data_IF_573077433213
#
_entry.id   IF_573077433213
#
_cell.length_a   1.000
_cell.length_b   1.000
_cell.length_c   1.000
_cell.angle_alpha   90.00
_cell.angle_beta   90.00
_cell.angle_gamma   90.00
#
_symmetry.space_group_name_H-M   'P 1'
#
loop_
_entity.id
_entity.type
_entity.pdbx_description
1 polymer ?
#
# COMPACT_ATOMS: atom_id res chain seq x y z
N UNK A 1 -21.53 -48.80 -48.22
CA UNK A 1 -23.07 -47.77 -48.06
C UNK A 1 -22.28 -46.17 -47.37
N UNK A 2 -21.91 -45.64 -48.92
CA UNK A 2 -23.26 -44.63 -49.46
C UNK A 2 -23.95 -43.69 -48.24
N UNK A 3 -23.92 -42.38 -48.47
CA UNK A 3 -24.05 -41.47 -49.51
C UNK A 3 -23.64 -39.69 -49.26
N UNK A 4 -23.05 -39.34 -49.91
CA UNK A 4 -23.49 -38.25 -50.54
C UNK A 4 -24.89 -37.43 -49.88
N UNK A 5 -25.03 -36.09 -50.01
CA UNK A 5 -24.53 -34.79 -50.90
C UNK A 5 -25.15 -33.42 -50.50
N UNK A 6 -24.33 -31.87 -50.57
CA UNK A 6 -24.47 -31.67 -51.56
C UNK A 6 -25.62 -30.27 -51.27
N UNK A 7 -25.24 -28.99 -51.24
CA UNK A 7 -26.06 -27.64 -51.37
C UNK A 7 -25.49 -26.67 -50.89
N UNK A 8 -25.07 -25.68 -52.09
CA UNK A 8 -24.81 -24.40 -52.05
C UNK A 8 -25.87 -23.70 -52.28
N UNK A 9 -26.26 -22.43 -51.86
CA UNK A 9 -27.15 -21.60 -52.28
C UNK A 9 -26.85 -20.34 -51.54
N UNK A 10 -26.21 -19.67 -52.55
CA UNK A 10 -26.56 -18.24 -52.93
C UNK A 10 -27.29 -16.93 -52.34
N UNK A 11 -26.83 -15.74 -52.61
CA UNK A 11 -27.19 -14.79 -51.83
C UNK A 11 -28.36 -13.93 -52.67
N UNK A 12 -29.18 -13.29 -52.25
CA UNK A 12 -29.82 -11.99 -52.72
C UNK A 12 -29.42 -10.34 -52.26
N UNK A 13 -29.52 -9.71 -52.80
CA UNK A 13 -28.99 -8.28 -52.69
C UNK A 13 -30.16 -7.29 -52.49
N UNK A 14 -30.29 -6.02 -51.99
CA UNK A 14 -30.91 -5.02 -52.10
C UNK A 14 -32.42 -5.19 -50.61
N UNK A 15 -32.14 -3.98 -49.52
CA UNK A 15 -32.61 -2.53 -50.02
C UNK A 15 -33.15 -1.98 -48.48
N UNK A 16 -32.01 -0.89 -48.70
CA UNK A 16 -32.46 0.23 -47.63
C UNK A 16 -33.89 0.40 -46.93
N UNK A 17 -33.41 0.44 -45.68
CA UNK A 17 -33.65 1.35 -44.44
C UNK A 17 -32.74 2.44 -43.78
N UNK A 18 -33.11 3.59 -44.65
CA UNK A 18 -32.47 4.95 -44.01
C UNK A 18 -32.70 5.13 -42.69
N UNK A 19 -32.53 5.55 -41.50
CA UNK A 19 -32.53 5.44 -40.32
C UNK A 19 -31.55 7.07 -39.64
N UNK A 20 -31.79 7.70 -39.96
CA UNK A 20 -30.98 9.20 -39.46
C UNK A 20 -30.45 8.76 -38.02
N UNK A 21 -29.22 9.84 -38.12
CA UNK A 21 -28.43 9.60 -37.09
C UNK A 21 -29.31 10.02 -35.49
N UNK A 22 -29.24 9.87 -34.78
CA UNK A 22 -28.97 10.62 -33.48
C UNK A 22 -27.87 11.06 -32.88
N UNK A 23 -27.80 12.38 -32.77
CA UNK A 23 -26.68 12.81 -32.39
C UNK A 23 -26.77 11.88 -30.96
N UNK A 24 -25.32 11.09 -30.65
CA UNK A 24 -24.99 11.21 -29.46
C UNK A 24 -23.99 11.87 -28.58
N UNK A 25 -24.43 13.04 -28.06
CA UNK A 25 -23.92 14.06 -27.12
C UNK A 25 -23.01 12.96 -26.54
N UNK A 26 -21.54 13.34 -27.15
CA UNK A 26 -20.90 13.10 -26.18
C UNK A 26 -20.62 13.45 -24.91
N UNK A 27 -20.37 12.56 -24.21
CA UNK A 27 -20.43 12.90 -22.90
C UNK A 27 -18.62 13.27 -22.58
N UNK A 28 -18.27 14.22 -22.14
CA UNK A 28 -16.76 14.26 -21.60
C UNK A 28 -16.34 13.29 -20.80
N UNK A 29 -15.66 12.50 -21.36
CA UNK A 29 -15.28 11.77 -20.52
C UNK A 29 -13.94 12.37 -19.89
N UNK A 30 -14.46 13.38 -18.69
CA UNK A 30 -13.47 13.78 -17.90
C UNK A 30 -12.19 12.47 -17.29
N UNK A 31 -11.03 12.25 -17.99
CA UNK A 31 -9.78 11.75 -17.96
C UNK A 31 -8.86 12.65 -17.14
N UNK A 32 -9.27 12.55 -15.44
CA UNK A 32 -8.17 13.09 -14.95
C UNK A 32 -7.31 11.58 -13.82
N UNK A 33 -6.98 11.21 -15.03
CA UNK A 33 -6.07 10.46 -14.37
C UNK A 33 -4.50 10.47 -14.22
N UNK A 34 -3.97 12.20 -15.01
CA UNK A 34 -2.61 12.69 -14.94
C UNK A 34 -2.29 13.51 -14.02
N UNK A 35 -3.18 14.20 -12.69
CA UNK A 35 -2.98 15.48 -12.48
C UNK A 35 -2.28 14.71 -10.74
N UNK A 36 -3.38 14.11 -11.06
CA UNK A 36 -2.65 12.92 -9.18
C UNK A 36 -1.46 12.73 -9.14
N UNK A 37 -1.19 11.53 -9.87
CA UNK A 37 -0.18 11.37 -10.07
C UNK A 37 1.05 12.06 -10.11
N UNK A 38 1.20 13.40 -10.99
CA UNK A 38 2.18 14.62 -11.06
C UNK A 38 2.46 14.63 -9.77
N UNK A 39 1.25 15.08 -8.83
CA UNK A 39 0.87 15.54 -7.56
C UNK A 39 1.91 14.64 -6.57
N UNK A 40 1.18 13.70 -6.58
CA UNK A 40 1.73 12.50 -5.42
C UNK A 40 3.48 12.36 -5.81
N UNK A 41 3.73 12.29 -6.90
CA UNK A 41 5.33 12.14 -7.31
C UNK A 41 6.00 13.58 -6.86
N UNK A 42 5.31 15.05 -6.94
CA UNK A 42 5.87 16.23 -7.06
C UNK A 42 6.42 16.35 -5.38
N UNK A 43 5.02 15.49 -4.33
CA UNK A 43 5.07 15.44 -2.88
C UNK A 43 6.30 14.52 -2.58
N UNK A 44 6.04 13.36 -3.29
CA UNK A 44 6.88 12.10 -2.59
C UNK A 44 8.16 12.73 -3.12
N UNK A 45 8.70 13.48 -4.13
CA UNK A 45 10.47 13.92 -4.22
C UNK A 45 10.66 15.21 -3.35
N UNK A 46 9.94 15.61 -3.07
CA UNK A 46 10.00 17.11 -2.12
C UNK A 46 10.11 16.21 -0.61
N UNK A 47 9.34 15.54 0.18
CA UNK A 47 9.67 14.90 1.20
C UNK A 47 10.86 14.12 0.98
N UNK A 48 11.08 13.06 -0.27
CA UNK A 48 12.29 12.78 -0.02
C UNK A 48 13.64 13.35 0.30
N UNK A 49 13.80 14.38 -0.31
CA UNK A 49 14.30 15.40 -0.74
C UNK A 49 14.86 15.80 1.45
N UNK A 50 14.29 15.56 1.78
CA UNK A 50 13.88 16.23 3.30
C UNK A 50 14.45 14.44 4.02
N UNK A 51 13.79 14.10 4.13
CA UNK A 51 14.51 12.63 4.46
C UNK A 51 15.53 12.15 4.11
N UNK A 52 16.23 12.42 3.00
CA UNK A 52 17.44 11.62 2.09
C UNK A 52 18.87 12.42 3.17
N UNK A 53 18.76 13.29 3.75
CA UNK A 53 19.32 14.19 4.91
C UNK A 53 19.61 13.37 6.22
N UNK A 54 18.43 12.59 6.33
CA UNK A 54 18.69 12.37 7.71
C UNK A 54 19.65 10.79 8.00
N UNK A 55 20.10 10.45 8.78
CA UNK A 55 21.21 9.37 8.93
C UNK A 55 20.10 7.96 8.81
N UNK A 56 19.07 8.04 9.66
CA UNK A 56 18.41 7.02 9.53
C UNK A 56 17.52 6.50 8.16
N UNK A 57 17.54 7.92 7.11
CA UNK A 57 17.48 7.00 5.85
C UNK A 57 18.46 6.46 5.36
N UNK A 58 19.93 6.67 5.72
CA UNK A 58 21.11 5.70 5.13
C UNK A 58 21.23 4.48 5.57
N UNK A 59 20.63 4.40 6.63
CA UNK A 59 20.29 2.99 7.57
C UNK A 59 19.15 2.21 6.76
N UNK A 60 18.03 2.73 6.26
CA UNK A 60 16.86 2.37 5.46
C UNK A 60 16.97 1.78 4.41
N UNK A 61 17.85 2.52 3.85
CA UNK A 61 18.04 2.33 2.50
C UNK A 61 19.31 0.99 2.11
N UNK A 62 19.91 1.04 3.20
CA UNK A 62 21.05 -0.04 3.34
C UNK A 62 20.49 -1.72 3.73
N UNK A 63 19.10 -1.49 4.44
CA UNK A 63 18.77 -2.38 5.47
C UNK A 63 17.55 -2.80 3.84
N UNK A 64 16.76 -2.46 3.28
CA UNK A 64 16.29 -2.69 1.76
C UNK A 64 16.99 -4.04 1.01
N UNK A 65 18.01 -4.36 1.08
CA UNK A 65 18.32 -5.19 0.61
C UNK A 65 19.18 -6.78 1.16
N UNK A 66 18.93 -6.36 2.42
CA UNK A 66 19.63 -7.29 3.58
C UNK A 66 18.08 -8.15 4.01
N UNK A 67 18.34 -9.38 4.84
CA UNK A 67 17.40 -9.93 5.15
C UNK A 67 17.42 -10.25 6.70
N UNK A 68 16.55 -9.40 7.11
CA UNK A 68 16.43 -8.45 8.54
C UNK A 68 15.75 -9.46 9.65
N UNK A 69 15.89 -9.85 10.80
CA UNK A 69 15.13 -9.68 11.96
C UNK A 69 14.30 -9.02 11.93
N UNK A 70 12.98 -9.83 12.60
CA UNK A 70 11.81 -9.49 12.75
C UNK A 70 12.43 -7.74 13.69
N UNK A 71 12.77 -8.25 14.83
CA UNK A 71 13.60 -6.39 15.50
C UNK A 71 13.92 -5.65 14.88
N UNK A 72 14.53 -5.79 13.81
CA UNK A 72 15.54 -5.12 12.60
C UNK A 72 14.56 -4.49 11.95
N UNK A 73 13.71 -5.08 11.46
CA UNK A 73 12.28 -4.77 10.78
C UNK A 73 11.63 -4.19 11.28
N UNK A 74 11.06 -3.67 12.44
CA UNK A 74 10.47 -2.89 13.71
C UNK A 74 11.04 -1.92 13.82
N UNK A 75 11.89 -1.67 13.88
CA UNK A 75 13.20 -0.42 13.71
C UNK A 75 12.81 0.73 12.33
N UNK A 76 12.97 0.00 11.46
CA UNK A 76 12.40 0.20 9.82
C UNK A 76 11.16 0.47 10.11
N UNK A 77 9.95 -0.13 10.38
CA UNK A 77 8.50 0.30 10.65
C UNK A 77 8.76 1.66 10.96
N UNK A 78 9.09 2.06 12.59
CA UNK A 78 9.19 3.13 13.82
C UNK A 78 9.57 4.39 12.70
N UNK A 79 10.69 4.20 12.18
CA UNK A 79 11.07 5.00 11.29
C UNK A 79 10.09 5.71 10.04
N UNK A 80 9.22 4.65 9.39
CA UNK A 80 8.24 5.00 8.31
C UNK A 80 7.45 5.52 8.95
N UNK A 81 6.54 5.37 10.50
CA UNK A 81 5.36 5.59 11.10
C UNK A 81 6.17 6.96 11.43
N UNK A 82 7.29 7.38 12.21
CA UNK A 82 7.97 8.62 12.37
C UNK A 82 7.51 10.10 11.25
N UNK A 83 8.43 9.60 9.81
CA UNK A 83 7.57 10.28 8.88
C UNK A 83 6.51 10.31 8.71
N UNK A 84 5.67 9.33 8.66
CA UNK A 84 4.39 9.66 7.99
C UNK A 84 3.83 10.42 9.29
N UNK A 85 3.75 10.02 10.14
CA UNK A 85 3.08 11.26 11.52
C UNK A 85 3.84 12.31 11.54
N UNK A 86 4.61 13.13 11.06
CA UNK A 86 5.30 14.32 10.72
C UNK A 86 4.74 14.97 9.88
N UNK A 87 4.57 14.39 8.63
CA UNK A 87 3.88 14.74 7.22
C UNK A 87 2.67 14.22 6.75
N UNK A 88 1.92 13.67 7.06
CA UNK A 88 0.27 13.77 6.99
C UNK A 88 -0.47 14.21 7.88
N UNK A 89 -1.28 15.07 6.76
CA UNK A 89 -1.94 16.14 6.99
C UNK A 89 -1.27 17.46 7.56
N UNK A 90 0.00 17.55 7.25
CA UNK A 90 0.95 18.90 7.13
C UNK A 90 0.47 19.29 5.41
N UNK A 91 0.70 20.70 5.42
CA UNK A 91 0.42 21.64 4.21
C UNK A 91 2.00 21.50 3.57
N UNK A 92 2.13 21.10 2.18
CA UNK A 92 3.16 21.56 1.21
C UNK A 92 3.48 23.23 1.40
N UNK A 93 4.82 23.22 1.07
CA UNK A 93 5.35 24.79 0.82
C UNK A 93 4.34 25.09 -0.53
N UNK A 94 4.10 26.47 0.37
CA UNK A 94 3.48 27.39 -1.21
C UNK A 94 3.87 27.49 -2.78
N UNK A 95 5.07 27.49 -2.31
CA UNK A 95 6.30 27.76 -3.62
C UNK A 95 6.67 26.36 -4.12
N UNK A 96 6.17 25.03 -3.49
CA UNK A 96 6.34 24.16 -4.04
C UNK A 96 5.93 23.81 -5.70
N UNK A 97 6.69 23.84 -6.55
CA UNK A 97 6.33 23.63 -7.94
C UNK A 97 5.01 22.11 -8.43
N UNK A 98 3.77 22.35 -8.78
CA UNK A 98 3.28 21.29 -8.95
C UNK A 98 2.46 21.22 -8.03
N UNK A 99 2.75 21.29 -7.00
CA UNK A 99 2.01 20.55 -5.71
C UNK A 99 2.15 22.05 -3.87
N UNK A 100 2.02 23.26 -4.51
CA UNK A 100 2.14 24.25 -3.58
C UNK A 100 0.32 24.26 -2.85
N UNK A 101 0.78 24.69 -1.15
CA UNK A 101 -0.20 24.81 -0.15
C UNK A 101 -1.36 23.45 -0.45
N UNK A 102 -0.68 22.07 -0.57
CA UNK A 102 -1.72 20.68 -0.61
C UNK A 102 -1.22 20.21 0.76
N UNK A 103 -2.89 19.62 0.96
CA UNK A 103 -2.39 18.95 2.12
C UNK A 103 -1.85 17.63 1.83
N UNK A 104 -0.68 16.46 2.75
CA UNK A 104 -0.43 15.73 2.31
C UNK A 104 -0.70 14.70 2.66
N UNK A 105 -0.75 13.51 2.34
CA UNK A 105 -1.42 12.24 1.96
C UNK A 105 -0.72 11.13 2.37
N UNK A 106 -0.51 9.99 3.44
CA UNK A 106 -0.35 8.94 3.43
C UNK A 106 0.45 8.49 2.46
N UNK A 107 -0.43 8.44 0.98
CA UNK A 107 0.10 7.77 0.14
C UNK A 107 1.06 8.62 -0.75
N UNK A 108 1.07 10.05 -0.61
CA UNK A 108 2.19 10.86 -0.94
C UNK A 108 3.68 10.38 0.10
N UNK A 109 3.49 10.31 1.14
CA UNK A 109 4.63 10.22 2.61
C UNK A 109 5.16 8.34 1.95
N UNK A 110 4.12 7.70 1.59
CA UNK A 110 4.67 6.11 0.81
C UNK A 110 5.59 6.53 -0.52
N UNK A 111 5.52 7.27 -1.06
CA UNK A 111 5.50 7.57 -2.55
C UNK A 111 7.34 8.09 -2.35
N UNK A 112 7.22 8.67 -1.15
CA UNK A 112 8.67 9.42 -1.25
C UNK A 112 9.98 8.27 -0.73
N UNK A 113 9.51 6.64 -0.21
CA UNK A 113 10.15 5.73 0.14
C UNK A 113 9.79 4.11 -0.96
N UNK A 114 9.16 4.99 -2.34
CA UNK A 114 9.36 4.16 -3.11
C UNK A 114 8.78 2.73 -2.48
N UNK A 115 7.46 3.03 -1.52
CA UNK A 115 6.83 1.63 -0.93
C UNK A 115 4.86 2.05 -1.20
N UNK A 116 4.22 0.86 -1.57
CA UNK A 116 2.58 0.83 -1.43
C UNK A 116 2.03 1.39 -0.35
N UNK A 117 1.16 2.01 -0.57
CA UNK A 117 0.25 2.35 0.85
C UNK A 117 -0.28 1.78 1.98
N UNK A 118 -0.27 0.15 1.53
CA UNK A 118 -0.64 -1.08 2.24
C UNK A 118 0.69 -1.37 2.92
N UNK A 119 1.90 -1.09 2.37
CA UNK A 119 2.91 -1.48 3.37
C UNK A 119 3.14 -0.32 4.60
N UNK A 120 2.39 0.80 4.58
CA UNK A 120 2.38 1.92 5.61
C UNK A 120 1.47 1.48 6.54
N UNK A 121 0.35 1.34 5.93
CA UNK A 121 -0.86 0.53 6.54
C UNK A 121 -0.53 -0.71 7.55
N UNK A 122 -0.08 -1.94 7.14
CA UNK A 122 0.59 -2.70 7.62
C UNK A 122 1.70 -2.52 8.78
N UNK A 123 2.71 -1.57 8.45
CA UNK A 123 3.59 -1.26 9.05
C UNK A 123 2.95 -0.34 10.72
N UNK A 124 1.75 0.25 9.86
CA UNK A 124 1.41 0.94 11.63
C UNK A 124 0.60 -0.03 12.30
N UNK A 125 -0.24 -1.31 11.71
CA UNK A 125 -0.71 -1.99 12.40
C UNK A 125 0.23 -2.40 13.37
N UNK A 126 1.37 -3.24 12.96
CA UNK A 126 2.31 -4.22 13.40
C UNK A 126 2.39 -3.39 14.54
N UNK A 127 2.88 -1.94 14.51
CA UNK A 127 3.15 -1.59 15.24
C UNK A 127 2.80 -1.24 16.83
N UNK A 128 1.36 -1.43 16.59
CA UNK A 128 0.24 -1.01 17.54
C UNK A 128 0.21 -2.17 18.09
N UNK A 129 -0.48 -3.29 17.19
CA UNK A 129 -0.21 -4.34 17.75
C UNK A 129 0.65 -4.94 18.74
N UNK A 130 2.57 -4.55 17.97
CA UNK A 130 3.35 -5.01 19.10
C UNK A 130 3.50 -4.45 20.47
N UNK A 131 2.87 -3.11 20.45
CA UNK A 131 2.64 -2.54 21.46
C UNK A 131 1.70 -3.21 22.66
N UNK A 132 0.98 -3.56 22.15
CA UNK A 132 0.06 -4.68 23.36
C UNK A 132 0.47 -6.10 23.33
N UNK A 133 1.25 -6.62 22.64
CA UNK A 133 1.25 -7.85 22.73
C UNK A 133 2.75 -8.56 22.78
N UNK A 134 3.48 -7.90 22.31
CA UNK A 134 5.10 -7.70 22.50
C UNK A 134 5.59 -8.11 23.98
N UNK A 135 7.05 -7.88 23.93
CA UNK A 135 7.45 -7.32 25.15
C UNK A 135 6.84 -6.30 25.79
N UNK A 136 6.69 -6.50 27.09
CA UNK A 136 5.59 -5.66 27.59
C UNK A 136 4.77 -5.02 27.41
N UNK A 137 3.98 -5.84 26.77
CA UNK A 137 2.72 -5.48 25.63
C UNK A 137 1.84 -5.15 27.18
N UNK A 138 0.89 -3.58 26.92
CA UNK A 138 -0.18 -3.08 27.52
C UNK A 138 -1.25 -4.43 27.63
N UNK A 139 -1.86 -5.55 26.58
CA UNK A 139 -3.25 -6.73 27.19
C UNK A 139 -2.34 -7.45 27.78
N UNK A 140 -1.11 -8.28 26.89
CA UNK A 140 -0.47 -9.23 27.39
C UNK A 140 0.89 -9.38 27.09
N UNK A 141 2.08 -10.20 27.40
CA UNK A 141 3.42 -10.37 26.87
C UNK A 141 3.02 -11.60 26.24
N UNK A 142 2.61 -11.78 24.86
CA UNK A 142 2.69 -13.08 23.87
C UNK A 142 3.80 -13.55 23.57
N UNK A 143 4.37 -14.80 24.10
CA UNK A 143 5.91 -15.66 24.27
C UNK A 143 5.63 -15.77 22.50
N UNK A 144 5.13 -16.07 22.05
CA UNK A 144 5.46 -16.60 20.46
C UNK A 144 5.54 -15.24 19.80
N UNK A 145 4.59 -13.98 20.04
CA UNK A 145 5.61 -12.90 19.74
C UNK A 145 6.68 -12.15 19.43
N UNK A 146 6.80 -12.32 20.92
CA UNK A 146 8.24 -11.79 21.36
C UNK A 146 9.60 -13.01 20.57
N UNK A 147 9.12 -14.35 20.82
CA UNK A 147 10.42 -15.18 19.81
C UNK A 147 10.40 -14.92 18.34
N UNK A 148 9.46 -14.51 18.05
CA UNK A 148 9.40 -14.28 16.35
C UNK A 148 10.30 -13.20 16.18
N UNK A 149 10.48 -11.93 16.99
CA UNK A 149 10.87 -10.65 16.81
C UNK A 149 12.84 -11.14 16.82
N UNK A 150 13.02 -12.32 17.63
CA UNK A 150 14.31 -12.61 17.42
C UNK A 150 14.65 -13.28 16.39
N UNK A 151 13.74 -14.13 15.45
CA UNK A 151 13.82 -15.01 14.72
C UNK A 151 14.33 -14.42 13.53
N UNK A 152 15.55 -14.58 12.69
CA UNK A 152 16.33 -14.20 11.22
C UNK A 152 15.27 -14.93 10.22
N UNK A 153 14.82 -14.24 9.66
CA UNK A 153 13.83 -15.19 8.15
C UNK A 153 15.12 -16.04 7.39
N UNK A 154 14.62 -17.13 6.84
CA UNK A 154 15.98 -18.17 6.21
C UNK A 154 15.90 -16.99 4.64
N UNK A 155 14.22 -16.96 3.79
CA UNK A 155 14.59 -16.53 2.79
C UNK A 155 13.96 -14.70 2.48
N UNK A 156 13.09 -13.88 3.13
CA UNK A 156 12.92 -12.82 3.05
C UNK A 156 12.49 -12.19 3.97
N UNK A 157 12.46 -10.55 4.43
CA UNK A 157 12.27 -9.82 5.29
C UNK A 157 11.15 -9.66 5.19
N UNK A 158 9.90 -9.99 3.96
CA UNK A 158 9.09 -9.47 3.43
C UNK A 158 8.05 -10.64 3.86
N UNK A 159 8.20 -12.04 3.93
CA UNK A 159 7.52 -13.08 4.35
C UNK A 159 7.28 -13.25 6.08
N UNK A 160 8.34 -13.01 6.10
CA UNK A 160 8.45 -12.50 8.44
C UNK A 160 7.66 -11.59 8.03
N UNK A 161 7.63 -10.52 7.61
CA UNK A 161 6.70 -9.47 8.33
C UNK A 161 5.42 -9.98 8.67
N UNK A 162 4.76 -10.10 7.38
CA UNK A 162 3.39 -10.84 6.67
C UNK A 162 3.31 -11.84 7.98
N UNK A 163 4.02 -12.73 8.17
CA UNK A 163 3.85 -14.24 9.20
C UNK A 163 3.85 -13.61 10.65
N UNK A 164 4.38 -12.59 11.23
CA UNK A 164 3.84 -11.80 12.41
C UNK A 164 3.38 -10.96 12.43
N UNK A 165 2.59 -9.95 10.98
CA UNK A 165 1.46 -9.43 11.42
C UNK A 165 -0.10 -10.32 11.41
N UNK A 166 0.23 -11.67 10.93
CA UNK A 166 -0.74 -12.96 10.86
C UNK A 166 -0.87 -13.35 12.34
N UNK A 167 0.36 -13.38 13.28
CA UNK A 167 0.28 -13.76 14.60
C UNK A 167 -0.25 -12.67 15.25
N UNK A 168 0.47 -11.66 14.77
CA UNK A 168 -0.12 -10.69 16.05
C UNK A 168 -1.65 -10.40 15.79
N UNK A 169 -3.00 -10.67 14.50
CA UNK A 169 -3.99 -10.71 14.46
C UNK A 169 -4.62 -11.41 14.98
N UNK A 170 -4.24 -13.02 14.97
CA UNK A 170 -4.12 -14.25 15.75
C UNK A 170 -4.50 -13.39 17.50
N UNK A 171 -3.43 -13.56 17.91
CA UNK A 171 -3.32 -13.52 19.18
C UNK A 171 -4.22 -12.04 19.63
N UNK A 172 -4.63 -10.61 18.82
CA UNK A 172 -5.65 -9.83 18.71
C UNK A 172 -6.84 -10.43 19.37
N UNK A 173 -7.11 -11.59 17.99
CA UNK A 173 -8.54 -12.00 17.96
C UNK A 173 -9.16 -12.78 19.22
N UNK A 174 -8.05 -13.77 19.62
CA UNK A 174 -7.93 -14.34 20.75
C UNK A 174 -8.31 -13.49 22.20
N UNK A 175 -7.63 -12.47 22.07
CA UNK A 175 -7.55 -11.69 23.52
C UNK A 175 -8.92 -11.25 23.46
N UNK A 176 -9.65 -10.87 22.39
CA UNK A 176 -10.76 -10.21 21.99
C UNK A 176 -12.25 -11.11 22.37
N UNK A 177 -11.98 -11.78 21.87
CA UNK A 177 -12.87 -13.11 22.57
C UNK A 177 -12.44 -13.62 23.99
N UNK A 178 -11.50 -13.82 24.76
CA UNK A 178 -11.58 -13.68 26.33
C UNK A 178 -12.32 -12.73 26.66
N UNK A 179 -11.91 -11.18 26.25
CA UNK A 179 -12.38 -10.09 27.21
C UNK A 179 -13.10 -9.07 26.34
N UNK A 180 -14.78 -9.54 26.09
CA UNK A 180 -15.45 -9.13 25.24
C UNK A 180 -15.80 -7.45 25.48
N UNK A 181 -15.90 -7.19 26.83
CA UNK A 181 -16.08 -5.53 27.74
C UNK A 181 -14.90 -4.90 27.44
N UNK A 182 -13.76 -5.31 26.94
CA UNK A 182 -12.63 -4.18 26.91
C UNK A 182 -11.66 -4.06 25.47
N UNK A 183 -13.18 -3.95 24.57
CA UNK A 183 -13.37 -3.15 22.83
C UNK A 183 -12.77 -1.87 23.37
#
# INVERSE_FOLDING_TARGET
>A
MAAQSNGSISIPSLSTVSIAPIATIAAPASLVPSTTSALDNAVGAWIKSIISKEPQWETFVKNRSRVLKMSEQLEQYKYVQRVMDRFEKSMTPPDLEGAGGVEITKAQVMRAFNLPLSWGEDCTETLVMTTLYGPGGTRCEDPRVCAMLEETPPISTGMQARKYLTLLREVHGQWTIAHPDMQ
#
